data_IF_547357762485
#
_entry.id   IF_547357762485
#
_cell.length_a   1.000
_cell.length_b   1.000
_cell.length_c   1.000
_cell.angle_alpha   90.00
_cell.angle_beta   90.00
_cell.angle_gamma   90.00
#
_symmetry.space_group_name_H-M   'P 1'
#
loop_
_entity.id
_entity.type
_entity.pdbx_description
1 polymer ?
#
# COMPACT_ATOMS: atom_id res chain seq x y z
N UNK A 1 -2.16 0.44 -18.11
CA UNK A 1 -3.13 0.67 -17.26
C UNK A 1 -3.05 1.82 -17.85
N UNK A 2 -4.36 2.43 -18.21
CA UNK A 2 -4.49 3.71 -18.36
C UNK A 2 -5.68 4.23 -17.35
N UNK A 3 -4.66 5.51 -16.27
CA UNK A 3 -5.64 6.19 -15.38
C UNK A 3 -6.75 6.37 -15.96
N UNK A 4 -8.46 5.95 -14.95
CA UNK A 4 -9.30 6.98 -15.09
C UNK A 4 -9.43 8.47 -15.03
N UNK A 5 -10.42 9.36 -15.36
CA UNK A 5 -10.50 11.03 -14.80
C UNK A 5 -9.98 11.10 -13.55
N UNK A 6 -10.96 10.11 -12.68
CA UNK A 6 -11.26 10.19 -11.10
C UNK A 6 -9.65 9.90 -10.57
N UNK A 7 -9.15 8.89 -10.81
CA UNK A 7 -7.84 8.26 -10.06
C UNK A 7 -6.83 9.71 -10.62
N UNK A 8 -6.38 10.59 -11.64
CA UNK A 8 -5.88 11.52 -12.03
C UNK A 8 -6.21 12.54 -11.11
N UNK A 9 -7.11 12.91 -10.79
CA UNK A 9 -7.80 14.00 -10.04
C UNK A 9 -7.36 13.94 -8.51
N UNK A 10 -7.64 12.56 -7.97
CA UNK A 10 -7.17 11.99 -6.44
C UNK A 10 -5.80 12.10 -6.31
N UNK A 11 -4.51 11.55 -7.83
CA UNK A 11 -3.50 11.67 -7.31
C UNK A 11 -3.00 13.56 -7.46
N UNK A 12 -3.53 14.45 -8.11
CA UNK A 12 -3.16 16.00 -8.20
C UNK A 12 -3.65 16.24 -7.03
N UNK A 13 -4.57 15.82 -6.14
CA UNK A 13 -5.04 16.67 -5.02
C UNK A 13 -4.15 16.14 -3.52
N UNK A 14 -3.46 14.61 -4.35
CA UNK A 14 -2.55 14.10 -3.01
C UNK A 14 -1.23 14.98 -3.54
N UNK A 15 -1.25 15.20 -4.85
CA UNK A 15 0.05 15.46 -4.88
C UNK A 15 0.47 17.69 -4.08
N UNK A 16 -0.70 17.93 -4.68
CA UNK A 16 -1.13 19.80 -3.99
C UNK A 16 -0.66 19.46 -2.68
N UNK A 17 -1.31 18.29 -1.86
CA UNK A 17 -1.61 18.56 -0.11
C UNK A 17 -0.31 18.02 0.25
N UNK A 18 0.75 17.26 -0.30
CA UNK A 18 2.59 17.18 -0.13
C UNK A 18 2.79 17.66 -0.13
N UNK A 19 2.25 18.96 -1.19
CA UNK A 19 3.44 20.57 -1.42
C UNK A 19 3.20 21.03 -0.15
N UNK A 20 1.67 21.89 -0.06
CA UNK A 20 1.41 22.34 0.90
C UNK A 20 2.17 22.04 2.15
N UNK A 21 2.21 20.63 2.52
CA UNK A 21 2.78 20.13 3.93
C UNK A 21 4.00 20.01 4.21
N UNK A 22 4.92 19.80 2.54
CA UNK A 22 6.25 20.32 2.98
C UNK A 22 7.00 21.90 2.99
N UNK A 23 5.91 23.02 2.44
CA UNK A 23 6.09 23.97 2.20
C UNK A 23 6.03 24.61 3.45
N UNK A 24 4.62 23.95 4.51
CA UNK A 24 4.52 24.46 5.76
C UNK A 24 5.71 23.79 6.77
N UNK A 25 5.82 22.69 6.58
CA UNK A 25 6.62 21.75 7.36
C UNK A 25 7.83 22.59 7.98
N UNK A 26 7.81 23.16 9.50
CA UNK A 26 8.94 23.47 10.29
C UNK A 26 10.25 22.47 10.07
N UNK A 27 10.17 21.23 10.35
CA UNK A 27 11.07 20.30 10.42
C UNK A 27 11.74 20.21 8.56
N UNK A 28 11.60 20.31 7.76
CA UNK A 28 11.89 20.71 6.10
C UNK A 28 12.71 22.11 6.44
N UNK A 29 12.28 22.83 6.82
CA UNK A 29 12.76 24.41 6.65
C UNK A 29 14.06 24.52 7.92
N UNK A 30 13.71 23.62 8.96
CA UNK A 30 14.91 23.23 9.68
C UNK A 30 16.02 22.40 9.13
N UNK A 31 16.00 21.64 8.48
CA UNK A 31 17.01 20.85 7.80
C UNK A 31 17.78 21.50 6.59
N UNK A 32 16.85 22.47 5.79
CA UNK A 32 17.71 23.55 4.70
C UNK A 32 18.13 24.42 5.00
N UNK A 33 18.24 25.15 6.25
CA UNK A 33 18.78 26.33 7.09
C UNK A 33 20.20 25.60 7.72
N UNK A 34 19.94 24.60 8.10
CA UNK A 34 21.52 23.74 8.41
C UNK A 34 22.03 23.04 7.32
N UNK A 35 21.67 22.97 6.46
CA UNK A 35 22.15 23.04 5.33
C UNK A 35 23.09 24.13 4.32
N UNK A 36 22.31 25.42 4.65
CA UNK A 36 22.75 26.50 4.49
C UNK A 36 24.06 27.09 5.43
N UNK A 37 24.07 26.93 6.21
CA UNK A 37 24.80 26.80 7.22
C UNK A 37 26.46 26.03 6.98
N UNK A 38 26.06 24.96 6.36
CA UNK A 38 27.10 24.16 6.52
C UNK A 38 27.84 24.88 4.88
N UNK A 39 27.40 25.92 4.21
CA UNK A 39 27.63 26.83 3.04
C UNK A 39 27.14 25.88 1.43
N UNK A 40 25.94 24.79 1.79
CA UNK A 40 25.51 24.43 0.35
C UNK A 40 24.04 25.06 0.15
N UNK A 41 23.47 25.70 -0.79
CA UNK A 41 22.55 25.90 -1.48
C UNK A 41 21.17 24.61 -1.90
N UNK A 42 20.32 24.23 -0.65
CA UNK A 42 19.56 22.91 -1.48
C UNK A 42 18.75 23.52 -2.68
N UNK A 43 18.88 22.29 -3.09
CA UNK A 43 17.92 22.11 -4.81
C UNK A 43 16.91 20.99 -4.01
N UNK A 44 15.86 21.30 -4.20
CA UNK A 44 14.94 20.19 -3.47
C UNK A 44 14.01 19.58 -4.93
N UNK A 45 14.12 18.51 -5.22
CA UNK A 45 13.00 17.79 -6.55
C UNK A 45 12.84 16.55 -6.02
N UNK A 46 10.93 16.69 -5.93
CA UNK A 46 10.84 15.61 -5.95
C UNK A 46 9.71 14.86 -6.61
N UNK A 47 9.85 13.32 -6.73
CA UNK A 47 9.17 12.54 -7.93
C UNK A 47 7.86 12.19 -6.99
N UNK A 48 6.62 12.16 -6.95
CA UNK A 48 6.03 11.16 -6.09
C UNK A 48 5.63 10.12 -7.19
N UNK A 49 5.48 8.75 -6.83
CA UNK A 49 5.41 7.65 -7.55
C UNK A 49 3.92 6.74 -6.26
N UNK A 50 2.91 6.76 -6.73
CA UNK A 50 2.05 6.43 -5.90
C UNK A 50 1.35 5.01 -6.83
N UNK A 51 1.11 4.03 -6.70
CA UNK A 51 0.59 2.91 -7.46
C UNK A 51 -0.98 2.77 -6.65
N UNK A 52 -1.83 2.33 -7.76
CA UNK A 52 -3.12 1.90 -6.66
C UNK A 52 -3.41 0.96 -6.77
N UNK A 53 -4.08 0.13 -6.26
CA UNK A 53 -4.22 -1.22 -5.86
C UNK A 53 -5.25 -1.28 -5.59
N UNK A 54 -6.27 -2.20 -6.68
CA UNK A 54 -7.90 -2.23 -6.27
C UNK A 54 -8.20 -3.03 -5.10
N UNK A 55 -9.15 -2.57 -4.12
CA UNK A 55 -9.62 -3.23 -2.97
C UNK A 55 -10.22 -4.12 -3.41
N UNK A 56 -9.66 -5.56 -3.46
CA UNK A 56 -11.16 -6.67 -3.51
C UNK A 56 -11.90 -6.52 -2.55
N UNK A 57 -13.52 -6.04 -2.66
CA UNK A 57 -13.82 -6.20 -1.48
C UNK A 57 -14.75 -7.46 -0.89
N UNK A 58 -13.60 -7.66 0.10
CA UNK A 58 -14.24 -8.88 0.56
C UNK A 58 -15.30 -9.25 0.97
N UNK A 59 -15.59 -10.21 -0.31
CA UNK A 59 -17.24 -10.75 -0.16
C UNK A 59 -17.60 -10.97 1.08
N UNK A 60 -18.44 -10.17 1.60
CA UNK A 60 -18.87 -11.14 2.94
C UNK A 60 -19.15 -12.92 3.12
N UNK A 61 -18.27 -13.21 3.64
CA UNK A 61 -17.88 -14.69 3.79
C UNK A 61 -19.83 -15.33 3.87
N UNK A 62 -20.33 -15.28 2.97
CA UNK A 62 -21.33 -15.87 3.23
C UNK A 62 -20.62 -17.89 4.04
N UNK A 63 -21.34 -17.94 5.55
CA UNK A 63 -20.94 -18.89 5.73
C UNK A 63 -21.17 -20.06 5.05
N UNK A 64 -20.45 -20.83 5.33
CA UNK A 64 -19.86 -22.02 5.56
C UNK A 64 -20.29 -22.84 4.31
N UNK A 65 -19.02 -23.25 3.38
CA UNK A 65 -18.46 -24.37 3.20
C UNK A 65 -17.35 -24.09 2.19
N UNK A 66 -16.15 -23.82 2.78
CA UNK A 66 -14.73 -24.24 2.24
C UNK A 66 -14.73 -25.87 1.24
N UNK A 67 -15.09 -25.95 0.11
CA UNK A 67 -14.89 -26.87 -0.76
C UNK A 67 -14.10 -27.52 -0.80
N UNK A 68 -12.40 -27.72 -0.07
CA UNK A 68 -11.80 -28.27 0.38
C UNK A 68 -11.74 -29.23 -0.38
N UNK A 69 -11.80 -29.94 -1.41
CA UNK A 69 -11.28 -31.47 -1.94
C UNK A 69 -10.25 -31.76 -1.35
N UNK A 70 -9.54 -32.57 -0.35
CA UNK A 70 -8.12 -33.08 -0.13
C UNK A 70 -7.75 -33.76 -1.14
N UNK A 71 -6.63 -33.64 -1.46
CA UNK A 71 -5.80 -34.56 -2.56
C UNK A 71 -5.81 -35.18 -1.86
N UNK A 72 -5.21 -36.72 -2.26
CA UNK A 72 -4.50 -37.75 -1.59
C UNK A 72 -3.85 -38.06 -0.73
N UNK A 73 -2.56 -36.90 -0.73
CA UNK A 73 -1.79 -36.51 -0.40
C UNK A 73 -2.15 -35.69 0.76
N UNK A 74 -3.14 -35.18 0.73
CA UNK A 74 -3.92 -34.57 2.31
C UNK A 74 -4.37 -35.85 2.91
N UNK A 75 -4.79 -36.60 2.50
CA UNK A 75 -5.63 -37.84 3.69
C UNK A 75 -4.91 -38.42 3.76
N UNK A 76 -3.39 -39.12 3.38
CA UNK A 76 -2.78 -39.52 4.08
C UNK A 76 -1.62 -38.97 5.19
N UNK A 77 -1.54 -37.83 5.10
CA UNK A 77 -1.00 -36.63 5.94
C UNK A 77 -2.13 -37.13 7.30
N UNK A 78 -3.37 -36.71 7.25
CA UNK A 78 -4.19 -36.74 8.14
C UNK A 78 -4.71 -38.12 8.93
N UNK A 79 -4.65 -39.08 7.99
CA UNK A 79 -4.44 -40.88 8.20
C UNK A 79 -3.19 -40.66 9.28
N UNK A 80 -1.93 -39.87 9.06
CA UNK A 80 -0.91 -41.06 10.45
C UNK A 80 -0.87 -39.59 10.90
N UNK A 81 -1.46 -38.71 10.99
CA UNK A 81 -2.48 -37.81 12.40
C UNK A 81 -3.16 -38.19 13.04
N UNK A 82 -4.07 -39.48 12.74
CA UNK A 82 -5.05 -40.27 13.62
C UNK A 82 -6.18 -38.90 13.35
N UNK A 83 -6.37 -37.81 12.86
CA UNK A 83 -7.34 -36.79 12.54
C UNK A 83 -8.38 -37.76 11.86
N UNK A 84 -9.91 -37.63 12.28
CA UNK A 84 -10.82 -38.51 11.87
C UNK A 84 -11.22 -36.91 10.91
N UNK A 85 -11.67 -37.03 9.49
CA UNK A 85 -12.25 -36.19 8.58
C UNK A 85 -14.09 -36.99 8.47
N UNK A 86 -14.45 -36.44 8.62
CA UNK A 86 -16.24 -36.63 8.77
C UNK A 86 -16.50 -35.82 8.37
#
# INVERSE_FOLDING_TARGET
MKFNEDQKQALKELGDAINEAVEMSTSVNDAIERLREMGYEPNLNMKLEIALEEIEEARESDSDELDFEFTEDDLRTLKRMKIAVD
#
